data_IF_371667939983
#
_entry.id   IF_371667939983
#
_cell.length_a   1.000
_cell.length_b   1.000
_cell.length_c   1.000
_cell.angle_alpha   90.00
_cell.angle_beta   90.00
_cell.angle_gamma   90.00
#
_symmetry.space_group_name_H-M   'P 1'
#
loop_
_entity.id
_entity.type
_entity.pdbx_description
1 polymer ?
#
# COMPACT_ATOMS: atom_id res chain seq x y z
N UNK A 1 5.36 -19.61 -16.93
CA UNK A 1 4.93 -18.19 -16.69
C UNK A 1 3.75 -18.55 -16.42
N UNK A 2 3.61 -18.08 -15.15
CA UNK A 2 1.89 -17.76 -14.98
C UNK A 2 1.69 -15.96 -15.30
N UNK A 3 0.38 -16.06 -15.97
CA UNK A 3 0.12 -14.66 -16.64
C UNK A 3 0.17 -13.75 -14.94
N UNK A 4 0.58 -12.15 -15.68
CA UNK A 4 0.46 -11.33 -14.55
C UNK A 4 -0.84 -10.88 -14.32
N UNK A 5 -1.78 -10.74 -13.07
CA UNK A 5 -2.90 -10.14 -12.46
C UNK A 5 -3.05 -8.65 -12.76
N UNK A 6 -2.76 -7.96 -14.16
CA UNK A 6 -3.45 -7.09 -13.52
C UNK A 6 -5.07 -6.19 -13.29
N UNK A 7 -4.22 -5.08 -12.37
CA UNK A 7 -5.36 -4.68 -12.00
C UNK A 7 -5.75 -3.56 -12.50
N UNK A 8 -7.10 -3.35 -13.13
CA UNK A 8 -7.20 -1.70 -14.42
C UNK A 8 -8.70 -1.37 -13.51
N UNK A 9 -7.85 0.33 -13.83
CA UNK A 9 -9.55 1.32 -13.02
C UNK A 9 -9.36 2.36 -14.21
N UNK A 10 -10.66 2.70 -14.72
CA UNK A 10 -10.98 3.14 -16.11
C UNK A 10 -11.50 5.03 -15.67
N UNK A 11 -11.43 6.25 -16.37
CA UNK A 11 -11.40 7.46 -16.42
C UNK A 11 -13.00 8.16 -17.34
N UNK A 12 -13.12 9.09 -16.22
CA UNK A 12 -14.27 9.67 -16.71
C UNK A 12 -14.29 11.17 -17.40
N UNK A 13 -15.11 11.80 -18.11
CA UNK A 13 -14.92 12.70 -18.98
C UNK A 13 -14.76 14.62 -18.91
N UNK A 14 -14.62 14.79 -17.74
CA UNK A 14 -14.73 16.30 -17.08
C UNK A 14 -14.29 16.83 -16.59
N UNK A 15 -13.16 17.86 -17.08
CA UNK A 15 -12.09 18.65 -16.58
C UNK A 15 -12.35 19.67 -14.94
N UNK A 16 -11.88 19.70 -13.63
CA UNK A 16 -11.97 20.54 -12.95
C UNK A 16 -11.14 20.12 -11.44
N UNK A 17 -9.97 20.92 -11.16
CA UNK A 17 -9.13 21.10 -9.76
C UNK A 17 -8.15 19.98 -8.82
N UNK A 18 -7.10 20.68 -8.33
CA UNK A 18 -6.21 19.55 -8.55
C UNK A 18 -6.06 18.68 -6.99
N UNK A 19 -7.42 18.51 -6.14
CA UNK A 19 -7.21 17.57 -5.04
C UNK A 19 -8.71 17.22 -5.31
N UNK A 20 -9.19 17.72 -6.20
CA UNK A 20 -10.98 17.16 -6.05
C UNK A 20 -10.89 16.64 -7.20
N UNK A 21 -10.02 16.11 -8.22
CA UNK A 21 -9.82 15.08 -9.35
C UNK A 21 -9.21 13.93 -9.12
N UNK A 22 -10.19 12.72 -8.51
CA UNK A 22 -9.33 10.91 -9.19
C UNK A 22 -9.09 11.16 -10.77
N UNK A 23 -9.54 12.07 -11.52
CA UNK A 23 -9.61 12.09 -13.19
C UNK A 23 -8.99 13.20 -13.77
N UNK A 24 -7.83 13.45 -13.58
CA UNK A 24 -7.09 14.88 -14.03
C UNK A 24 -5.17 14.58 -14.04
N UNK A 25 -4.58 13.22 -13.83
CA UNK A 25 -3.77 12.72 -14.88
C UNK A 25 -4.09 10.87 -14.89
N UNK A 26 -3.13 10.68 -16.34
CA UNK A 26 -3.58 9.10 -16.42
C UNK A 26 -2.92 8.63 -15.56
N UNK A 27 -3.50 6.82 -15.43
CA UNK A 27 -3.76 6.01 -14.81
C UNK A 27 -1.94 5.57 -13.96
N UNK A 28 -1.82 6.36 -12.91
CA UNK A 28 -0.41 5.63 -12.06
C UNK A 28 -0.83 4.39 -11.03
N UNK A 29 -0.45 3.46 -12.21
CA UNK A 29 -0.26 2.14 -12.37
C UNK A 29 0.49 1.49 -11.09
N UNK A 30 -0.15 0.75 -10.20
CA UNK A 30 1.46 0.15 -9.41
C UNK A 30 1.39 -0.98 -9.83
N UNK A 31 2.45 -1.41 -10.71
CA UNK A 31 3.15 -2.70 -10.74
C UNK A 31 3.38 -3.55 -10.13
N UNK A 32 3.13 -4.18 -9.39
CA UNK A 32 4.02 -5.21 -8.14
C UNK A 32 4.06 -6.29 -8.47
N UNK A 33 5.47 -6.74 -8.95
CA UNK A 33 5.89 -8.37 -9.44
C UNK A 33 6.39 -9.27 -7.16
N UNK A 34 6.04 -10.05 -8.12
CA UNK A 34 5.22 -11.01 -6.50
C UNK A 34 6.63 -10.93 -5.88
N UNK A 35 6.59 -10.78 -4.16
CA UNK A 35 6.64 -10.95 -2.64
C UNK A 35 6.34 -9.82 -1.96
N UNK A 36 4.83 -9.45 -2.39
CA UNK A 36 4.15 -8.35 -1.56
C UNK A 36 3.80 -8.42 0.34
N UNK A 37 3.79 -6.97 0.76
CA UNK A 37 3.80 -7.35 2.13
C UNK A 37 2.55 -6.24 2.32
N UNK A 38 1.38 -6.54 3.06
CA UNK A 38 0.56 -5.46 3.61
C UNK A 38 0.18 -5.42 5.41
N UNK A 39 0.54 -4.20 5.31
CA UNK A 39 0.37 -4.18 7.31
C UNK A 39 -1.25 -3.75 7.49
N UNK A 40 -2.30 -4.34 7.95
CA UNK A 40 -3.22 -3.96 8.17
C UNK A 40 -4.08 -5.03 8.72
N UNK A 41 -4.83 -3.74 9.93
CA UNK A 41 -5.09 -4.39 10.97
C UNK A 41 -6.74 -5.21 10.82
N UNK A 42 -7.41 -3.96 10.09
CA UNK A 42 -9.20 -4.13 9.83
C UNK A 42 -9.07 -5.62 8.70
N UNK A 43 -10.01 -6.66 9.36
CA UNK A 43 -10.07 -7.88 8.23
C UNK A 43 -10.76 -7.44 7.25
N UNK A 44 -12.22 -6.91 7.00
CA UNK A 44 -12.04 -6.24 5.56
C UNK A 44 -11.40 -5.80 4.70
N UNK A 45 -10.78 -4.84 5.06
CA UNK A 45 -8.99 -4.69 4.00
C UNK A 45 -8.29 -5.55 3.85
N UNK A 46 -7.51 -6.40 4.88
CA UNK A 46 -6.88 -7.72 4.89
C UNK A 46 -7.62 -8.44 3.69
N UNK A 47 -8.73 -8.57 3.78
CA UNK A 47 -9.32 -9.14 2.73
C UNK A 47 -9.37 -9.06 1.05
N UNK A 48 -9.53 -7.56 1.14
CA UNK A 48 -9.80 -6.82 -0.29
C UNK A 48 -8.01 -6.76 -0.48
N UNK A 49 -6.97 -6.39 -0.03
CA UNK A 49 -5.82 -6.54 -0.38
C UNK A 49 -5.47 -7.88 -0.75
N UNK A 50 -6.21 -9.01 -0.40
CA UNK A 50 -5.77 -10.74 -0.48
C UNK A 50 -6.85 -10.46 -1.54
N UNK A 51 -7.61 -9.98 -2.17
CA UNK A 51 -8.39 -10.00 -3.51
C UNK A 51 -7.60 -9.29 -4.75
N UNK A 52 -6.78 -8.36 -4.43
CA UNK A 52 -6.23 -7.95 -5.50
C UNK A 52 -4.75 -8.28 -5.63
N UNK A 53 -4.09 -8.43 -4.74
CA UNK A 53 -2.69 -8.73 -4.49
C UNK A 53 -2.44 -10.62 -4.43
N UNK A 54 -3.72 -10.89 -4.78
CA UNK A 54 -3.57 -12.31 -4.50
C UNK A 54 -3.04 -12.93 -3.13
N UNK A 55 -2.50 -14.59 -3.23
CA UNK A 55 -2.16 -15.56 -2.31
C UNK A 55 -0.65 -15.14 -1.97
N UNK A 56 0.19 -14.88 -2.53
CA UNK A 56 1.66 -14.17 -2.59
C UNK A 56 1.77 -13.04 -1.32
N UNK A 57 0.75 -12.07 -1.46
CA UNK A 57 0.54 -11.40 -0.55
C UNK A 57 0.39 -12.15 1.03
N UNK A 58 1.44 -11.11 1.92
CA UNK A 58 1.56 -11.33 3.18
C UNK A 58 0.70 -10.40 4.12
N UNK A 59 0.10 -10.51 4.82
CA UNK A 59 -0.70 -10.00 5.70
C UNK A 59 -0.38 -9.79 6.92
N UNK A 60 0.48 -8.86 7.76
CA UNK A 60 -0.06 -8.48 9.26
C UNK A 60 -0.41 -7.73 9.83
N UNK A 61 -0.91 -7.59 11.01
CA UNK A 61 -1.69 -7.07 11.84
C UNK A 61 -0.76 -6.12 13.19
N UNK A 62 0.42 -6.20 13.38
CA UNK A 62 1.05 -6.02 14.12
C UNK A 62 2.76 -5.42 13.61
N UNK A 63 2.54 -4.32 14.73
CA UNK A 63 4.11 -4.05 14.50
C UNK A 63 5.61 -4.80 14.11
N UNK A 64 5.64 -5.10 15.47
CA UNK A 64 6.42 -6.32 15.77
C UNK A 64 6.77 -7.54 14.79
N UNK A 65 5.34 -8.24 14.16
CA UNK A 65 5.28 -9.07 13.44
C UNK A 65 5.72 -8.77 11.94
N UNK A 66 5.23 -7.28 11.73
CA UNK A 66 6.08 -6.74 10.21
C UNK A 66 7.55 -6.67 10.00
N UNK A 67 8.02 -6.36 11.34
CA UNK A 67 9.73 -6.10 11.29
C UNK A 67 10.13 -7.46 11.04
N UNK A 68 9.73 -8.90 12.08
CA UNK A 68 10.24 -9.68 11.91
C UNK A 68 9.78 -10.25 10.76
N UNK A 69 9.32 -10.06 9.72
CA UNK A 69 8.74 -9.93 8.52
C UNK A 69 9.94 -9.65 7.19
N UNK A 70 10.12 -8.49 7.61
CA UNK A 70 11.14 -7.67 6.67
C UNK A 70 12.47 -7.72 7.44
N UNK A 71 12.59 -8.52 8.15
CA UNK A 71 14.35 -9.43 8.64
C UNK A 71 13.94 -10.52 7.86
N UNK A 72 13.44 -11.38 7.65
CA UNK A 72 13.33 -12.47 7.32
C UNK A 72 13.48 -12.58 5.66
N UNK A 73 13.18 -11.81 5.29
CA UNK A 73 12.92 -12.13 3.24
C UNK A 73 12.72 -10.67 2.61
N UNK A 74 13.17 -10.41 1.34
CA UNK A 74 13.02 -9.37 0.67
C UNK A 74 11.34 -8.59 0.11
N UNK A 75 11.22 -7.64 0.20
CA UNK A 75 9.99 -7.46 -0.74
C UNK A 75 9.96 -6.40 -1.60
N UNK A 76 8.94 -6.42 -2.71
CA UNK A 76 9.37 -5.48 -3.77
C UNK A 76 8.06 -4.07 -3.34
N UNK A 77 7.19 -4.54 -2.46
CA UNK A 77 5.87 -3.50 -1.88
C UNK A 77 5.79 -3.65 -0.86
N UNK A 78 6.09 -2.54 0.13
CA UNK A 78 5.11 -2.67 1.72
C UNK A 78 3.59 -1.73 1.30
N UNK A 79 2.80 -2.17 1.88
CA UNK A 79 1.32 -1.56 2.00
C UNK A 79 1.50 -1.21 3.70
N UNK A 80 1.17 0.03 3.78
CA UNK A 80 1.49 0.61 5.55
C UNK A 80 0.10 1.30 5.93
N UNK A 81 -0.31 0.51 7.02
CA UNK A 81 -1.18 1.16 7.94
C UNK A 81 -0.58 1.84 9.30
N UNK A 82 -1.11 3.21 9.33
CA UNK A 82 -0.62 3.38 10.10
C UNK A 82 -1.02 2.93 11.97
N UNK A 83 -2.22 2.49 12.20
CA UNK A 83 -3.22 1.72 13.11
C UNK A 83 -3.16 0.14 13.23
N UNK A 84 -2.02 -0.19 13.78
CA UNK A 84 -1.70 -1.27 13.69
C UNK A 84 -1.92 -2.40 14.55
N UNK A 85 -2.64 -2.46 15.14
CA UNK A 85 -3.70 -3.01 16.66
C UNK A 85 -3.09 -2.51 17.61
N UNK A 86 -4.01 -2.67 18.42
CA UNK A 86 -3.86 -1.34 19.75
C UNK A 86 -3.27 -2.23 20.54
N UNK A 87 -2.00 -1.28 20.97
CA UNK A 87 -0.57 -1.96 22.20
C UNK A 87 0.70 -2.72 21.71
N UNK A 88 0.18 -2.62 20.37
CA UNK A 88 1.48 -3.64 19.38
C UNK A 88 2.34 -2.45 18.35
N UNK A 89 2.92 -1.52 19.05
CA UNK A 89 3.53 -0.83 18.42
C UNK A 89 2.10 -0.04 16.92
N UNK A 90 2.79 0.71 15.77
CA UNK A 90 2.14 1.35 14.91
C UNK A 90 3.24 0.89 13.84
N UNK A 91 2.42 1.62 12.33
CA UNK A 91 2.93 1.88 11.14
C UNK A 91 3.93 2.50 11.54
N UNK A 92 4.11 3.55 12.51
CA UNK A 92 5.22 4.79 12.31
C UNK A 92 6.73 3.96 12.70
N UNK A 93 6.41 3.03 13.66
CA UNK A 93 7.76 1.82 14.32
C UNK A 93 8.00 1.07 12.59
N UNK A 94 7.46 0.21 12.15
CA UNK A 94 7.58 -0.27 10.43
C UNK A 94 8.09 1.06 9.98
N UNK A 95 7.65 2.00 9.58
CA UNK A 95 8.26 3.24 8.81
C UNK A 95 9.35 3.73 9.22
N UNK A 96 10.05 3.78 10.09
CA UNK A 96 10.98 3.94 11.05
C UNK A 96 12.12 2.68 10.71
N UNK A 97 11.50 1.82 11.28
CA UNK A 97 12.68 0.41 10.80
C UNK A 97 12.81 0.35 9.16
N UNK A 98 11.93 0.64 8.22
CA UNK A 98 12.17 0.69 6.90
C UNK A 98 13.24 1.67 6.61
N UNK A 99 12.96 2.86 7.27
CA UNK A 99 14.26 4.18 7.03
C UNK A 99 15.47 3.37 7.28
N UNK A 100 15.68 3.05 8.62
CA UNK A 100 17.21 2.56 8.85
C UNK A 100 17.26 1.66 8.15
N UNK A 101 16.61 0.80 7.22
CA UNK A 101 17.65 0.09 6.79
C UNK A 101 17.64 0.18 5.64
N UNK A 102 17.10 1.32 4.93
CA UNK A 102 17.54 2.11 4.20
C UNK A 102 16.59 1.06 2.89
N UNK A 103 15.36 0.72 2.93
CA UNK A 103 14.47 -0.21 2.02
C UNK A 103 14.63 -0.15 0.70
N UNK A 104 15.09 -1.07 -0.04
CA UNK A 104 15.47 -1.45 -1.69
C UNK A 104 14.46 -1.68 -2.22
N UNK A 105 13.68 -1.88 -2.05
CA UNK A 105 12.41 -2.10 -2.40
C UNK A 105 11.65 -1.28 -3.53
N UNK A 106 10.62 -1.70 -4.21
CA UNK A 106 10.17 -0.72 -5.55
C UNK A 106 9.37 0.64 -4.70
N UNK A 107 8.87 0.52 -3.47
CA UNK A 107 8.44 1.59 -2.56
C UNK A 107 7.45 1.10 -1.49
N UNK A 108 6.78 2.17 -0.76
CA UNK A 108 6.06 2.37 0.67
C UNK A 108 4.79 3.04 -0.12
N UNK A 109 3.64 2.24 0.55
CA UNK A 109 2.36 2.84 0.05
C UNK A 109 1.91 3.08 1.47
N UNK A 110 1.47 4.18 1.89
CA UNK A 110 0.63 4.76 3.08
C UNK A 110 -0.80 4.21 2.70
N UNK A 111 -1.68 3.78 3.44
CA UNK A 111 -2.81 3.46 3.59
C UNK A 111 -3.72 3.67 4.99
N UNK A 112 -3.48 5.02 5.79
CA UNK A 112 -3.70 5.15 6.35
C UNK A 112 -5.18 6.39 6.93
N UNK A 113 -6.17 6.16 7.85
CA UNK A 113 -6.89 7.27 8.04
C UNK A 113 -6.71 8.74 8.86
N UNK A 114 -5.72 8.46 9.62
CA UNK A 114 -4.75 9.46 10.26
C UNK A 114 -4.11 10.53 8.84
N UNK A 115 -4.24 11.56 9.05
CA UNK A 115 -3.38 12.39 8.07
C UNK A 115 -2.27 12.71 8.68
N UNK A 116 -2.37 13.18 9.92
CA UNK A 116 -1.32 13.61 10.45
C UNK A 116 -0.26 12.74 10.60
N UNK A 117 -0.88 11.13 11.02
CA UNK A 117 0.08 10.00 11.19
C UNK A 117 0.77 9.60 9.97
N UNK A 118 -0.29 10.27 9.13
CA UNK A 118 0.67 9.15 7.61
C UNK A 118 1.77 10.29 7.03
N UNK A 119 1.27 11.36 7.13
CA UNK A 119 2.36 12.41 7.13
C UNK A 119 3.62 12.43 7.57
N UNK A 120 3.78 11.91 9.05
CA UNK A 120 4.72 11.67 9.52
C UNK A 120 5.54 10.50 9.58
N UNK A 121 4.96 9.48 8.90
CA UNK A 121 5.70 8.14 8.15
C UNK A 121 5.95 8.35 7.12
N UNK A 122 5.58 9.52 5.89
CA UNK A 122 6.05 9.24 4.72
C UNK A 122 7.02 10.36 5.17
N UNK A 123 6.97 11.49 5.88
CA UNK A 123 8.51 12.21 6.32
C UNK A 123 9.68 11.35 6.87
N UNK A 124 9.59 10.57 7.89
CA UNK A 124 10.27 9.54 7.70
C UNK A 124 11.17 8.65 6.76
N UNK A 125 10.17 7.83 6.09
CA UNK A 125 10.15 7.38 4.48
C UNK A 125 11.58 8.24 3.73
N UNK A 126 10.71 9.34 3.43
CA UNK A 126 11.16 10.25 2.19
C UNK A 126 13.28 10.85 2.75
N UNK A 127 12.80 11.13 4.08
CA UNK A 127 14.36 11.90 5.46
C UNK A 127 15.54 10.73 4.72
N UNK A 128 14.65 9.29 4.55
CA UNK A 128 15.75 8.28 4.63
C UNK A 128 15.76 7.76 2.94
N UNK A 129 15.80 8.56 1.91
CA UNK A 129 15.82 8.18 0.44
C UNK A 129 14.91 7.38 0.13
N UNK A 130 13.69 6.66 1.15
CA UNK A 130 12.87 5.34 0.62
C UNK A 130 11.74 5.92 -0.04
N UNK A 131 11.69 5.40 -1.56
CA UNK A 131 10.47 5.71 -2.36
C UNK A 131 8.93 5.14 -1.60
N UNK A 132 8.30 6.36 -1.54
CA UNK A 132 7.21 6.19 -0.28
C UNK A 132 6.18 7.44 -1.21
N UNK A 133 4.67 6.69 -1.64
CA UNK A 133 3.37 7.48 -1.74
C UNK A 133 2.20 7.17 -0.83
N UNK A 134 1.68 7.97 -0.36
CA UNK A 134 0.70 8.21 0.55
C UNK A 134 -0.74 8.22 -0.03
N UNK A 135 -1.44 7.35 -0.40
CA UNK A 135 -2.89 6.78 -0.48
C UNK A 135 -4.08 7.68 -0.17
N UNK A 136 -4.45 8.37 -0.78
CA UNK A 136 -5.85 9.62 -0.02
C UNK A 136 -6.56 7.97 0.36
N UNK A 137 -7.25 8.51 1.66
CA UNK A 137 -7.50 7.29 1.60
C UNK A 137 -9.25 7.36 1.22
N UNK A 138 -10.44 6.69 0.68
CA UNK A 138 -12.04 6.44 -0.11
C UNK A 138 -11.27 5.95 -1.72
N UNK A 139 -10.28 6.19 -1.87
CA UNK A 139 -9.53 5.22 -3.06
C UNK A 139 -9.97 4.17 -3.63
N UNK A 140 -9.39 3.51 -2.28
CA UNK A 140 -9.57 1.92 -2.05
C UNK A 140 -11.08 1.00 -2.18
N UNK A 141 -12.07 2.11 -2.19
CA UNK A 141 -13.27 1.83 -2.00
C UNK A 141 -14.21 1.97 -4.12
N UNK A 142 -12.97 2.49 -4.50
CA UNK A 142 -13.37 2.20 -5.98
C UNK A 142 -12.72 1.47 -6.92
N UNK A 143 -11.63 0.67 -6.16
CA UNK A 143 -11.23 -0.25 -6.76
C UNK A 143 -11.75 -1.51 -6.89
N UNK A 144 -12.73 -1.67 -8.12
CA UNK A 144 -13.66 -2.63 -8.42
C UNK A 144 -12.85 -3.26 -9.32
N UNK A 145 -12.52 -4.67 -9.43
CA UNK A 145 -12.19 -6.09 -10.19
C UNK A 145 -13.47 -5.95 -10.95
N UNK A 146 -12.92 -5.24 -12.36
CA UNK A 146 -13.43 -5.75 -13.71
C UNK A 146 -12.28 -7.01 -14.04
N UNK A 147 -12.97 -8.60 -13.40
CA UNK A 147 -12.56 -9.57 -13.94
C UNK A 147 -14.15 -10.31 -15.07
N UNK A 148 -13.75 -10.37 -15.91
CA UNK A 148 -14.68 -10.99 -17.11
C UNK A 148 -15.50 -10.21 -17.77
N UNK A 149 -15.01 -10.31 -18.95
CA UNK A 149 -15.62 -10.00 -20.39
C UNK A 149 -15.04 -10.55 -21.64
N UNK A 150 -13.68 -11.33 -21.72
CA UNK A 150 -13.34 -11.15 -23.09
C UNK A 150 -13.86 -12.85 -23.59
N UNK A 151 -14.77 -12.41 -24.32
CA UNK A 151 -15.78 -13.49 -25.14
C UNK A 151 -15.45 -13.74 -26.17
#
# INVERSE_FOLDING_TARGET
MTPLKAMRVGTSRTRTTKYSMPMLGGPRCIVVDATDHVFEDLLFRQLRFRAWLGSACKIVAKAPAAIRELERQHFDLVCLDHDLAINSGSGHDVATYLAEKKFAGTGVLIHSWNPVRSQRMEQTLRDAGVRVERIPFGMFAFLRSQSEKAS
#
